data_IF_037770287549
#
_entry.id   IF_037770287549
#
_cell.length_a   1.000
_cell.length_b   1.000
_cell.length_c   1.000
_cell.angle_alpha   90.00
_cell.angle_beta   90.00
_cell.angle_gamma   90.00
#
_symmetry.space_group_name_H-M   'P 1'
#
loop_
_entity.id
_entity.type
_entity.pdbx_description
1 polymer ?
#
# COMPACT_ATOMS: atom_id res chain seq x y z
N UNK A 1 30.00 4.55 -10.29
CA UNK A 1 29.51 4.88 -11.44
C UNK A 1 28.22 6.09 -11.24
N UNK A 2 28.22 7.59 -11.67
CA UNK A 2 27.20 8.18 -11.90
C UNK A 2 26.35 7.74 -12.99
N UNK A 3 25.21 7.72 -12.24
CA UNK A 3 23.90 7.08 -13.05
C UNK A 3 23.44 8.38 -13.97
N UNK A 4 23.01 7.91 -15.46
CA UNK A 4 23.53 8.85 -16.81
C UNK A 4 22.38 10.30 -16.06
N UNK A 5 20.85 10.13 -15.31
CA UNK A 5 20.35 11.04 -15.03
C UNK A 5 20.75 11.69 -13.87
N UNK A 6 21.94 11.67 -13.35
CA UNK A 6 22.99 12.35 -12.17
C UNK A 6 23.41 13.30 -13.07
N UNK A 7 24.01 12.61 -13.99
CA UNK A 7 24.91 13.44 -14.71
C UNK A 7 23.65 14.62 -15.32
N UNK A 8 23.03 14.07 -15.87
CA UNK A 8 21.92 15.64 -16.56
C UNK A 8 21.48 16.29 -15.31
N UNK A 9 21.66 15.58 -14.02
CA UNK A 9 20.86 16.49 -13.18
C UNK A 9 21.81 17.60 -13.00
N UNK A 10 23.45 17.37 -12.58
CA UNK A 10 24.35 18.20 -12.67
C UNK A 10 24.94 18.91 -13.63
N UNK A 11 24.38 18.79 -14.85
CA UNK A 11 24.53 19.66 -16.13
C UNK A 11 23.37 20.64 -15.76
N UNK A 12 22.52 20.47 -15.48
CA UNK A 12 21.06 21.05 -15.11
C UNK A 12 21.51 22.45 -14.32
N UNK A 13 22.20 22.16 -13.17
CA UNK A 13 22.80 22.93 -12.32
C UNK A 13 23.81 24.10 -12.86
N UNK A 14 24.71 23.03 -13.46
CA UNK A 14 25.88 23.87 -14.10
C UNK A 14 25.22 25.12 -14.92
N UNK A 15 24.03 24.38 -15.33
CA UNK A 15 23.60 25.94 -16.81
C UNK A 15 22.66 26.58 -15.90
N UNK A 16 21.94 26.07 -14.74
CA UNK A 16 21.37 27.05 -13.78
C UNK A 16 22.25 28.72 -13.13
N UNK A 17 23.67 28.36 -12.86
CA UNK A 17 25.02 29.07 -12.48
C UNK A 17 25.44 29.81 -13.81
N UNK A 18 25.47 29.38 -15.21
CA UNK A 18 25.90 30.13 -16.10
C UNK A 18 25.43 30.73 -17.07
N UNK A 19 24.38 30.45 -16.86
CA UNK A 19 22.64 30.99 -18.25
C UNK A 19 21.49 30.90 -17.53
N UNK A 20 20.99 31.92 -17.30
CA UNK A 20 19.78 32.17 -16.82
C UNK A 20 18.40 32.03 -18.00
N UNK A 21 19.10 32.63 -19.35
CA UNK A 21 18.24 32.56 -20.16
C UNK A 21 18.01 31.41 -20.73
N UNK A 22 18.50 30.26 -20.87
CA UNK A 22 18.49 28.48 -20.79
C UNK A 22 17.30 28.35 -19.63
N UNK A 23 17.82 28.41 -18.22
CA UNK A 23 17.02 28.33 -17.45
C UNK A 23 15.41 29.19 -17.39
N UNK A 24 15.39 30.20 -18.03
CA UNK A 24 13.74 30.51 -18.50
C UNK A 24 13.23 29.98 -20.13
N UNK A 25 14.41 29.40 -20.47
CA UNK A 25 13.57 28.97 -21.66
C UNK A 25 13.05 27.17 -21.25
N UNK A 26 13.94 26.52 -20.69
CA UNK A 26 13.60 25.61 -19.87
C UNK A 26 12.54 25.19 -19.43
N UNK A 27 12.21 26.57 -18.37
CA UNK A 27 10.73 26.98 -17.53
C UNK A 27 9.42 27.19 -18.24
N UNK A 28 9.46 27.64 -19.49
CA UNK A 28 8.61 27.85 -20.70
C UNK A 28 8.00 26.59 -21.21
N UNK A 29 9.12 25.78 -21.22
CA UNK A 29 8.49 24.72 -22.05
C UNK A 29 7.64 23.79 -21.30
N UNK A 30 7.55 24.28 -20.03
CA UNK A 30 6.67 23.34 -19.78
C UNK A 30 4.99 23.66 -19.92
N UNK A 31 5.34 24.92 -20.79
CA UNK A 31 3.50 25.23 -21.25
C UNK A 31 2.98 25.08 -22.32
N UNK A 32 4.02 24.43 -23.18
CA UNK A 32 4.24 23.70 -24.72
C UNK A 32 4.04 21.85 -24.33
N UNK A 33 3.97 21.02 -25.43
CA UNK A 33 3.92 19.58 -25.16
C UNK A 33 5.39 19.37 -25.19
N UNK A 34 5.72 18.35 -24.01
CA UNK A 34 7.30 18.17 -23.69
C UNK A 34 8.08 17.50 -25.00
N UNK A 35 9.14 18.47 -25.05
CA UNK A 35 10.12 17.73 -26.49
C UNK A 35 9.86 18.53 -27.34
N UNK A 36 8.51 19.60 -27.49
CA UNK A 36 8.53 20.17 -28.88
C UNK A 36 9.17 21.69 -28.95
N UNK A 37 9.81 22.90 -27.35
CA UNK A 37 10.08 23.63 -27.04
C UNK A 37 11.53 23.55 -28.74
N UNK A 38 12.13 24.31 -29.38
CA UNK A 38 13.31 24.40 -30.05
C UNK A 38 14.50 24.82 -28.97
N UNK A 39 14.18 25.65 -28.18
CA UNK A 39 15.34 25.59 -27.21
C UNK A 39 15.67 24.61 -26.37
N UNK A 40 14.43 24.06 -26.06
CA UNK A 40 14.95 22.98 -24.50
C UNK A 40 15.38 21.67 -25.21
N UNK A 41 15.01 21.45 -26.68
CA UNK A 41 15.83 21.17 -27.29
C UNK A 41 16.84 20.53 -27.53
N UNK A 42 17.44 21.84 -28.19
CA UNK A 42 19.04 21.85 -27.82
C UNK A 42 19.73 21.64 -26.28
N UNK A 43 19.39 21.98 -25.46
CA UNK A 43 19.36 21.99 -24.14
C UNK A 43 19.47 20.07 -23.80
N UNK A 44 18.29 19.26 -24.12
CA UNK A 44 18.11 18.00 -23.56
C UNK A 44 18.41 16.87 -24.34
N UNK A 45 18.52 17.19 -25.52
CA UNK A 45 18.37 16.14 -26.64
C UNK A 45 20.11 15.12 -26.43
N UNK A 46 21.16 16.15 -26.20
CA UNK A 46 22.69 15.53 -25.89
C UNK A 46 22.54 14.83 -24.73
N UNK A 47 21.48 14.12 -23.87
CA UNK A 47 21.30 13.24 -22.77
C UNK A 47 20.13 12.36 -23.24
N UNK A 48 19.74 12.57 -24.43
CA UNK A 48 18.21 11.36 -24.85
C UNK A 48 19.09 10.10 -25.13
N UNK A 49 20.08 10.60 -26.22
CA UNK A 49 20.30 9.74 -27.13
C UNK A 49 20.01 8.96 -28.11
N UNK A 50 20.78 8.73 -29.06
CA UNK A 50 20.48 8.73 -30.48
C UNK A 50 19.70 7.75 -30.90
N UNK A 51 19.33 6.78 -30.76
CA UNK A 51 18.33 6.10 -30.79
C UNK A 51 16.63 5.83 -29.89
N UNK A 52 16.37 6.91 -29.72
CA UNK A 52 15.32 7.34 -28.61
C UNK A 52 14.31 7.91 -29.57
N UNK A 53 13.05 7.65 -29.64
CA UNK A 53 11.84 7.97 -30.32
C UNK A 53 11.16 9.28 -29.72
N UNK A 54 10.48 9.96 -30.43
CA UNK A 54 9.81 11.23 -29.70
C UNK A 54 8.88 10.74 -28.26
N UNK A 55 8.64 10.02 -28.46
CA UNK A 55 7.47 9.31 -27.50
C UNK A 55 8.15 8.70 -26.22
N UNK A 56 9.48 8.34 -26.36
CA UNK A 56 10.48 7.59 -25.82
C UNK A 56 9.79 8.37 -24.17
N UNK A 57 9.55 7.29 -22.94
CA UNK A 57 8.80 7.45 -21.74
C UNK A 57 10.24 8.71 -21.44
N UNK A 58 11.86 8.06 -21.34
CA UNK A 58 12.66 8.66 -20.66
C UNK A 58 13.00 10.36 -21.11
N UNK A 59 12.97 10.22 -22.35
CA UNK A 59 13.24 11.59 -23.18
C UNK A 59 12.37 12.42 -22.73
N UNK A 60 11.01 11.99 -22.26
CA UNK A 60 9.75 12.77 -22.06
C UNK A 60 10.12 13.39 -20.54
N UNK A 61 10.25 12.23 -19.61
CA UNK A 61 10.56 12.30 -18.36
C UNK A 61 11.78 13.39 -18.04
N UNK A 62 13.06 13.42 -18.90
CA UNK A 62 14.21 14.50 -18.98
C UNK A 62 13.38 15.84 -19.17
N UNK A 63 12.74 16.11 -20.03
CA UNK A 63 12.35 17.26 -20.70
C UNK A 63 10.90 18.04 -19.34
N UNK A 64 10.39 16.83 -18.73
CA UNK A 64 9.69 17.32 -17.81
C UNK A 64 10.29 17.58 -16.69
N UNK A 65 11.26 17.38 -16.00
CA UNK A 65 12.48 17.36 -15.02
C UNK A 65 13.40 18.55 -15.45
N UNK A 66 13.77 18.97 -16.62
CA UNK A 66 14.32 20.07 -17.04
C UNK A 66 13.48 21.20 -16.79
N UNK A 67 12.21 21.23 -16.91
CA UNK A 67 11.32 22.31 -16.65
C UNK A 67 11.03 22.77 -15.55
N UNK A 68 10.97 21.50 -14.60
CA UNK A 68 10.44 21.63 -12.90
C UNK A 68 11.67 22.08 -12.12
N UNK A 69 12.90 21.60 -12.41
CA UNK A 69 14.04 21.75 -12.01
C UNK A 69 14.54 23.79 -12.46
N UNK A 70 13.93 23.70 -13.73
CA UNK A 70 14.23 25.70 -13.53
C UNK A 70 13.28 26.52 -13.17
N UNK A 71 11.63 26.01 -12.76
CA UNK A 71 11.75 26.27 -11.95
C UNK A 71 11.84 26.65 -10.37
N UNK A 72 12.45 25.27 -10.07
CA UNK A 72 12.59 24.90 -8.53
C UNK A 72 14.16 23.92 -8.92
N UNK A 73 15.14 24.89 -8.48
CA UNK A 73 16.49 24.63 -8.61
C UNK A 73 17.15 23.44 -7.62
N UNK A 74 16.26 23.77 -6.57
CA UNK A 74 16.24 23.45 -4.60
C UNK A 74 16.77 21.44 -4.91
N UNK A 75 18.04 20.86 -4.52
CA UNK A 75 18.40 19.98 -4.67
C UNK A 75 18.61 19.35 -3.16
N UNK A 76 17.96 17.93 -2.86
CA UNK A 76 17.91 17.53 -1.41
C UNK A 76 18.14 15.85 -1.96
N UNK A 77 18.78 15.10 -1.29
CA UNK A 77 18.67 14.05 -0.85
C UNK A 77 17.15 12.68 -1.13
N UNK A 78 15.97 13.77 -0.35
CA UNK A 78 14.77 13.28 -0.44
C UNK A 78 14.64 12.63 -1.86
N UNK A 79 13.21 11.82 -1.55
CA UNK A 79 12.73 11.82 -2.67
C UNK A 79 11.45 12.62 -2.93
N UNK A 80 11.09 12.81 -4.31
CA UNK A 80 9.84 13.91 -4.59
C UNK A 80 8.60 13.71 -3.44
N UNK A 81 8.79 11.72 -2.74
CA UNK A 81 6.96 11.88 -2.30
C UNK A 81 7.53 12.40 -0.74
N UNK A 82 8.99 11.97 -0.01
CA UNK A 82 9.64 12.45 1.14
C UNK A 82 9.23 13.95 1.44
N UNK A 83 9.98 14.85 0.15
CA UNK A 83 9.40 16.02 0.58
C UNK A 83 8.26 16.48 0.89
N UNK A 84 7.24 15.90 -0.47
CA UNK A 84 5.40 16.38 -0.29
C UNK A 84 5.15 15.58 1.68
N UNK A 85 5.59 14.53 2.25
CA UNK A 85 5.59 14.25 3.34
C UNK A 85 5.64 15.15 4.46
N UNK A 86 7.08 15.60 4.25
CA UNK A 86 7.92 16.89 5.33
C UNK A 86 6.98 17.79 5.22
N UNK A 87 6.40 18.09 3.92
CA UNK A 87 5.28 19.65 3.63
C UNK A 87 4.18 18.75 4.37
N UNK A 88 3.60 18.12 4.42
CA UNK A 88 2.03 17.59 4.98
C UNK A 88 2.27 18.04 6.61
N UNK A 89 3.60 16.94 6.72
CA UNK A 89 4.20 17.29 8.50
C UNK A 89 4.06 18.43 9.28
N UNK A 90 4.24 19.67 8.21
CA UNK A 90 4.64 21.05 9.21
C UNK A 90 3.71 21.73 8.65
N UNK A 91 2.65 21.57 7.44
CA UNK A 91 1.39 22.21 7.01
C UNK A 91 0.10 21.81 8.33
N UNK A 92 0.33 20.21 8.51
CA UNK A 92 -0.48 19.58 8.62
C UNK A 92 -1.85 19.36 8.37
N UNK A 93 -1.84 19.78 6.70
CA UNK A 93 -3.42 19.99 5.82
C UNK A 93 -3.65 18.73 5.43
N UNK A 94 -5.32 18.31 5.26
CA UNK A 94 -5.29 17.18 4.71
C UNK A 94 -5.74 17.77 2.86
N UNK A 95 -6.04 18.46 2.64
CA UNK A 95 -5.93 18.96 1.19
C UNK A 95 -4.57 19.13 0.78
N UNK A 96 -3.03 18.91 1.44
CA UNK A 96 -2.28 18.28 0.93
C UNK A 96 -2.18 16.19 0.43
N UNK A 97 -2.65 15.63 1.16
CA UNK A 97 -2.44 14.72 1.40
C UNK A 97 -3.87 14.15 0.10
N UNK A 98 -4.38 15.11 0.10
CA UNK A 98 -5.60 14.70 -1.12
C UNK A 98 -4.93 15.19 -2.58
N UNK A 99 -4.12 15.77 -2.55
CA UNK A 99 -3.60 15.89 -3.87
C UNK A 99 -1.98 15.27 -4.13
N UNK A 100 -1.64 14.31 -3.36
CA UNK A 100 -0.47 13.57 -3.30
C UNK A 100 -1.39 12.36 -3.64
N UNK A 101 -2.28 11.65 -3.01
CA UNK A 101 -3.15 10.40 -3.63
C UNK A 101 -4.00 10.76 -4.78
N UNK A 102 -4.70 12.03 -5.18
CA UNK A 102 -5.05 12.19 -6.74
C UNK A 102 -3.31 12.39 -7.79
N UNK A 103 -2.52 12.68 -7.20
CA UNK A 103 -1.19 12.21 -8.16
C UNK A 103 -0.84 11.14 -8.50
N UNK A 104 -0.96 10.24 -7.39
CA UNK A 104 -0.81 8.55 -7.72
C UNK A 104 -1.61 7.93 -8.28
N UNK A 105 -2.81 8.41 -8.58
CA UNK A 105 -3.97 8.32 -9.28
C UNK A 105 -3.86 8.84 -10.55
N UNK A 106 -3.14 9.95 -11.23
CA UNK A 106 -2.94 10.40 -12.87
C UNK A 106 -2.62 9.10 -13.80
N UNK A 107 -3.22 9.96 -14.41
CA UNK A 107 -2.96 8.86 -15.82
C UNK A 107 -1.93 9.73 -16.54
N UNK A 108 -1.40 9.15 -17.68
CA UNK A 108 -0.33 9.67 -18.67
C UNK A 108 -0.15 11.20 -18.87
N UNK A 109 -1.78 11.54 -18.99
CA UNK A 109 -2.24 12.76 -19.42
C UNK A 109 -2.43 14.18 -18.28
N UNK A 110 -2.80 13.44 -17.43
CA UNK A 110 -2.60 14.42 -16.04
C UNK A 110 -1.67 14.88 -15.23
N UNK A 111 -0.61 13.53 -15.19
CA UNK A 111 0.46 13.49 -14.59
C UNK A 111 1.16 14.70 -14.64
N UNK A 112 1.65 15.31 -15.87
CA UNK A 112 2.38 16.77 -15.69
C UNK A 112 1.90 17.75 -15.17
N UNK A 113 0.94 17.89 -15.43
CA UNK A 113 -0.39 19.00 -14.64
C UNK A 113 -0.25 19.20 -13.31
N UNK A 114 -0.02 18.02 -12.56
CA UNK A 114 -0.60 17.72 -11.33
C UNK A 114 0.79 17.58 -10.88
N UNK A 115 1.70 16.83 -11.35
CA UNK A 115 3.55 17.33 -10.46
C UNK A 115 3.22 18.61 -10.64
N UNK A 116 3.46 19.32 -11.85
CA UNK A 116 3.69 21.07 -11.55
C UNK A 116 2.99 21.39 -10.14
N UNK A 117 1.72 21.53 -10.48
CA UNK A 117 0.95 21.76 -8.87
C UNK A 117 1.51 21.36 -8.16
N UNK A 118 2.17 19.77 -7.97
CA UNK A 118 2.33 19.54 -6.72
C UNK A 118 3.82 20.09 -6.70
N UNK A 119 5.11 20.47 -7.28
CA UNK A 119 6.09 21.16 -7.57
C UNK A 119 5.89 22.56 -7.03
N UNK A 120 4.54 23.31 -7.42
CA UNK A 120 4.60 24.59 -6.89
C UNK A 120 4.35 24.29 -5.35
N UNK A 121 4.01 23.63 -5.13
CA UNK A 121 3.62 23.32 -2.95
C UNK A 121 4.77 23.53 -2.39
N UNK A 122 5.70 22.94 -2.84
CA UNK A 122 7.11 22.39 -2.61
C UNK A 122 8.11 24.15 -2.81
N UNK A 123 7.39 24.48 -3.70
CA UNK A 123 8.62 25.68 -3.76
C UNK A 123 8.18 26.89 -2.96
N UNK A 124 6.96 26.67 -2.63
CA UNK A 124 6.34 27.52 -1.79
C UNK A 124 6.87 27.62 -0.01
N UNK A 125 7.70 26.14 0.50
CA UNK A 125 8.17 26.07 1.60
C UNK A 125 9.53 25.65 1.75
N UNK A 126 10.21 26.04 -0.04
CA UNK A 126 11.44 25.56 0.00
C UNK A 126 11.86 24.31 0.60
N UNK A 127 11.12 23.66 0.08
CA UNK A 127 11.38 22.00 0.01
C UNK A 127 11.94 21.07 -1.30
N UNK A 128 13.32 21.04 -1.49
CA UNK A 128 14.69 20.16 -2.36
C UNK A 128 14.34 19.09 -2.35
N UNK A 129 14.60 18.36 -3.83
CA UNK A 129 14.15 16.50 -3.72
C UNK A 129 15.13 16.08 -4.95
N UNK A 130 14.93 14.90 -4.70
CA UNK A 130 15.79 14.46 -5.89
C UNK A 130 15.38 13.99 -7.22
N UNK A 131 15.75 14.84 -7.74
CA UNK A 131 15.49 14.95 -9.62
C UNK A 131 16.16 13.70 -10.07
N UNK A 132 17.22 13.41 -9.58
CA UNK A 132 17.35 12.03 -10.87
C UNK A 132 16.55 10.78 -10.42
N UNK A 133 16.38 10.62 -9.08
CA UNK A 133 14.82 9.56 -8.78
C UNK A 133 13.83 9.78 -9.93
N UNK A 134 13.39 11.13 -9.39
CA UNK A 134 12.17 11.72 -9.82
C UNK A 134 12.33 11.33 -11.77
N UNK A 135 13.23 11.49 -12.73
CA UNK A 135 13.53 11.21 -13.87
C UNK A 135 13.18 9.45 -14.00
N UNK A 136 14.23 8.93 -13.14
CA UNK A 136 13.35 7.23 -13.62
C UNK A 136 12.02 7.34 -12.91
N UNK A 137 11.35 7.78 -12.38
CA UNK A 137 9.90 7.65 -11.61
C UNK A 137 8.85 7.53 -12.46
N UNK A 138 8.87 9.33 -13.58
CA UNK A 138 8.47 9.60 -14.07
C UNK A 138 8.34 9.34 -15.47
N UNK A 139 9.40 8.62 -15.91
CA UNK A 139 9.58 7.87 -16.77
C UNK A 139 9.02 6.19 -17.31
N UNK A 140 8.63 5.61 -15.76
CA UNK A 140 7.84 4.51 -15.61
C UNK A 140 6.46 4.95 -15.51
N UNK A 141 5.46 6.14 -15.28
CA UNK A 141 5.02 7.08 -15.48
C UNK A 141 4.25 7.16 -16.90
N UNK A 142 5.18 7.40 -17.63
CA UNK A 142 5.06 7.88 -18.88
C UNK A 142 4.88 7.08 -20.41
N UNK A 143 5.33 5.69 -19.57
CA UNK A 143 5.30 4.46 -20.40
C UNK A 143 4.04 4.31 -20.96
N UNK A 144 4.09 3.98 -22.52
CA UNK A 144 2.73 3.80 -22.91
C UNK A 144 2.10 2.21 -22.55
N UNK A 145 3.52 0.82 -22.64
CA UNK A 145 3.43 -0.28 -22.43
C UNK A 145 3.73 -0.62 -20.94
N UNK A 146 3.45 0.34 -19.95
CA UNK A 146 3.62 -0.03 -18.67
C UNK A 146 4.26 -1.47 -18.14
N UNK A 147 5.48 -1.45 -17.95
CA UNK A 147 5.67 -2.36 -17.31
C UNK A 147 5.03 -2.25 -15.67
N UNK A 148 3.74 -2.90 -15.71
CA UNK A 148 2.85 -2.81 -14.65
C UNK A 148 3.05 -3.33 -13.29
N UNK A 149 4.22 -4.02 -13.36
CA UNK A 149 4.95 -4.47 -11.82
C UNK A 149 5.59 -2.96 -11.31
N UNK A 150 6.71 -2.64 -12.30
CA UNK A 150 7.46 -1.95 -11.92
C UNK A 150 6.65 -0.34 -11.84
N UNK A 151 5.75 -0.20 -12.04
CA UNK A 151 4.73 0.79 -11.99
C UNK A 151 4.43 1.27 -10.73
N UNK A 152 3.60 -0.43 -10.36
CA UNK A 152 2.79 -0.17 -8.78
C UNK A 152 4.36 -0.41 -7.93
N UNK A 153 5.79 -1.03 -8.01
CA UNK A 153 5.96 -0.75 -7.65
C UNK A 153 6.53 1.01 -6.71
N UNK A 154 6.52 1.10 -7.88
CA UNK A 154 6.76 2.79 -7.94
C UNK A 154 5.95 3.61 -6.65
N UNK A 155 4.33 3.54 -7.39
CA UNK A 155 3.74 3.95 -6.38
C UNK A 155 3.73 3.81 -4.98
N UNK A 156 3.76 2.21 -4.83
CA UNK A 156 3.81 1.79 -3.02
C UNK A 156 5.21 2.70 -2.24
N UNK A 157 6.42 2.86 -3.34
CA UNK A 157 7.72 3.33 -2.38
C UNK A 157 7.00 4.46 -2.61
N UNK A 158 6.38 5.38 -3.26
CA UNK A 158 5.97 6.85 -3.10
C UNK A 158 4.98 7.04 -2.22
N UNK A 159 4.03 5.86 -1.88
CA UNK A 159 3.63 5.80 -0.97
C UNK A 159 4.17 5.88 0.97
N UNK A 160 4.83 4.62 0.81
CA UNK A 160 5.57 4.46 1.67
C UNK A 160 7.04 5.50 2.58
N UNK A 161 6.98 6.28 1.43
CA UNK A 161 8.48 7.56 1.89
C UNK A 161 7.56 9.11 2.02
N UNK A 162 6.07 8.88 1.41
CA UNK A 162 5.32 10.09 1.60
C UNK A 162 4.89 9.90 3.30
N UNK A 163 4.28 8.89 3.47
CA UNK A 163 3.83 7.99 4.87
C UNK A 163 4.86 8.20 5.68
N UNK A 164 6.05 7.39 5.74
CA UNK A 164 6.68 7.45 6.52
C UNK A 164 7.16 9.13 7.11
N UNK A 165 7.07 10.11 6.37
CA UNK A 165 8.31 10.94 6.41
C UNK A 165 6.82 11.76 6.52
N UNK A 166 5.81 11.45 7.14
CA UNK A 166 4.16 12.13 7.23
C UNK A 166 4.54 11.98 9.06
N UNK A 167 4.43 11.02 9.32
CA UNK A 167 4.40 10.03 10.45
C UNK A 167 5.07 9.70 11.50
N UNK A 168 6.32 9.74 10.87
CA UNK A 168 7.88 9.28 11.68
C UNK A 168 7.53 8.80 13.20
N UNK A 169 7.22 9.72 13.50
CA UNK A 169 6.30 9.94 15.14
C UNK A 169 5.58 8.78 15.70
N UNK A 170 5.02 8.12 14.93
CA UNK A 170 3.76 7.33 15.09
C UNK A 170 4.72 5.73 14.54
N UNK A 171 6.00 5.78 14.03
CA UNK A 171 6.32 4.77 13.61
C UNK A 171 6.46 3.76 14.36
N UNK A 172 7.13 3.75 16.17
CA UNK A 172 7.15 3.01 16.93
C UNK A 172 5.58 1.98 17.08
N UNK A 173 4.30 2.86 16.45
CA UNK A 173 3.39 2.02 16.58
C UNK A 173 2.83 1.16 15.39
N UNK A 174 4.15 0.23 15.12
CA UNK A 174 4.42 -0.82 14.17
C UNK A 174 3.67 -2.22 14.64
N UNK A 175 2.93 -1.93 16.00
CA UNK A 175 2.22 -2.68 16.34
C UNK A 175 0.79 -3.56 15.78
N UNK A 176 0.65 -4.81 15.55
CA UNK A 176 -0.45 -5.11 14.58
C UNK A 176 -1.53 -5.18 15.35
N UNK A 177 -1.78 -4.53 16.96
CA UNK A 177 -2.75 -4.36 17.56
C UNK A 177 -3.06 -2.85 17.76
N UNK A 178 -2.54 -2.34 17.23
CA UNK A 178 -2.73 -0.58 17.14
C UNK A 178 -3.22 -0.29 16.41
N UNK A 179 -2.81 -1.05 15.18
CA UNK A 179 -3.39 -0.87 13.68
C UNK A 179 -4.86 -1.82 14.02
N UNK A 180 -5.06 -2.78 14.71
CA UNK A 180 -6.29 -3.33 14.92
C UNK A 180 -7.43 -2.34 15.46
N UNK A 181 -7.00 -1.60 16.46
CA UNK A 181 -7.62 -0.52 17.49
C UNK A 181 -8.32 0.15 16.22
N UNK A 182 -6.82 0.81 15.73
CA UNK A 182 -7.49 1.91 14.25
C UNK A 182 -9.21 1.85 13.53
N UNK A 183 -9.05 0.30 13.45
CA UNK A 183 -10.06 -0.33 12.13
C UNK A 183 -11.14 -0.49 12.85
N UNK A 184 -10.80 -0.86 14.32
CA UNK A 184 -12.42 -0.92 15.10
C UNK A 184 -12.80 0.56 15.21
N UNK A 185 -12.16 1.54 15.04
CA UNK A 185 -12.31 2.81 15.66
C UNK A 185 -12.59 3.70 14.56
N UNK A 186 -12.68 2.87 12.54
CA UNK A 186 -13.23 2.99 11.65
C UNK A 186 -14.79 2.57 11.57
N UNK A 187 -14.81 1.78 12.20
CA UNK A 187 -16.67 0.94 12.08
C UNK A 187 -17.77 2.17 12.48
N UNK A 188 -16.77 2.53 14.12
CA UNK A 188 -17.79 3.88 15.04
C UNK A 188 -17.57 4.85 14.19
N UNK A 189 -17.35 5.57 13.47
CA UNK A 189 -17.06 6.87 12.58
C UNK A 189 -18.14 6.94 11.55
N UNK A 190 -18.22 5.55 10.68
CA UNK A 190 -19.31 5.61 9.94
C UNK A 190 -18.71 5.78 8.48
N UNK A 191 -17.35 6.31 8.80
CA UNK A 191 -16.54 6.32 7.79
C UNK A 191 -16.48 5.84 6.52
N UNK A 192 -16.30 7.04 5.63
CA UNK A 192 -16.43 6.23 4.19
C UNK A 192 -14.62 5.67 3.63
N UNK A 193 -13.46 5.40 5.07
CA UNK A 193 -12.65 4.47 5.15
C UNK A 193 -12.74 2.95 4.81
N UNK A 194 -13.84 2.40 5.34
CA UNK A 194 -14.67 1.11 5.37
C UNK A 194 -14.58 0.84 3.60
N UNK A 195 -15.36 1.82 3.34
CA UNK A 195 -15.91 1.22 1.76
C UNK A 195 -14.65 1.83 0.79
N UNK A 196 -13.44 2.49 1.18
CA UNK A 196 -12.48 2.54 0.18
C UNK A 196 -11.17 0.98 0.32
N UNK A 197 -11.57 0.84 1.55
CA UNK A 197 -10.85 -0.64 2.18
C UNK A 197 -11.50 -1.99 1.40
N UNK A 198 -12.47 -2.17 1.43
CA UNK A 198 -13.30 -3.16 1.09
C UNK A 198 -13.05 -2.99 -0.57
N UNK A 199 -13.13 -1.81 -1.54
CA UNK A 199 -12.93 -1.45 -3.08
C UNK A 199 -11.46 -2.34 -3.19
N UNK A 200 -10.48 -1.51 -2.34
CA UNK A 200 -9.03 -1.92 -2.44
C UNK A 200 -8.63 -3.79 -2.60
N UNK A 201 -9.64 -4.53 -2.34
CA UNK A 201 -9.72 -5.60 -2.29
C UNK A 201 -9.38 -5.74 -3.50
N UNK A 202 -9.85 -5.40 -4.47
CA UNK A 202 -10.09 -5.98 -6.38
C UNK A 202 -8.88 -5.80 -6.89
N UNK A 203 -7.93 -5.28 -6.25
CA UNK A 203 -6.52 -4.94 -6.28
C UNK A 203 -5.38 -5.80 -5.59
N UNK A 204 -4.28 -6.17 -6.10
CA UNK A 204 -3.17 -6.33 -4.96
C UNK A 204 -2.93 -5.81 -3.65
N UNK A 205 -3.01 -6.37 -3.03
CA UNK A 205 -2.57 -5.52 -1.34
C UNK A 205 -1.39 -4.82 -1.57
N UNK A 206 -1.93 -3.20 -0.99
CA UNK A 206 -0.82 -2.11 -1.43
C UNK A 206 -1.01 -1.38 -2.75
N UNK A 207 -1.55 -1.57 -3.61
CA UNK A 207 -2.13 -1.21 -4.78
C UNK A 207 -3.13 -0.23 -5.20
N UNK A 208 -3.76 0.15 -4.60
CA UNK A 208 -4.35 1.40 -4.34
C UNK A 208 -4.23 2.06 -3.17
N UNK A 209 -3.72 3.55 -4.35
CA UNK A 209 -3.55 4.92 -3.50
C UNK A 209 -4.26 5.47 -2.41
N UNK A 210 -5.56 5.16 -3.06
CA UNK A 210 -7.03 5.61 -1.68
C UNK A 210 -6.94 4.56 -0.63
N UNK A 211 -6.26 4.05 -0.26
CA UNK A 211 -5.83 3.58 1.16
C UNK A 211 -5.13 3.39 1.86
N UNK A 212 -3.91 4.44 1.61
CA UNK A 212 -2.77 4.43 2.23
C UNK A 212 -2.65 5.40 3.23
N UNK A 213 -3.49 6.14 3.21
CA UNK A 213 -3.60 7.24 4.53
C UNK A 213 -4.25 6.27 5.71
N UNK A 214 -5.40 5.29 5.44
CA UNK A 214 -5.63 4.10 6.66
C UNK A 214 -4.29 3.02 7.09
N UNK A 215 -3.44 2.82 6.25
CA UNK A 215 -2.67 1.93 6.57
C UNK A 215 -1.07 1.86 6.68
N UNK A 216 -0.81 2.68 5.65
CA UNK A 216 0.19 3.18 5.87
C UNK A 216 1.04 3.70 7.37
N UNK A 217 0.64 4.53 7.80
CA UNK A 217 0.42 5.17 9.58
C UNK A 217 0.93 4.14 10.09
N UNK A 218 0.76 2.67 9.90
CA UNK A 218 0.63 1.62 10.69
C UNK A 218 1.64 0.76 10.37
N UNK A 219 2.24 1.03 8.87
CA UNK A 219 3.75 0.13 8.38
C UNK A 219 4.64 0.93 8.72
N UNK A 220 6.26 0.32 8.77
CA UNK A 220 7.51 0.30 9.02
C UNK A 220 7.93 1.12 7.87
N UNK A 221 8.15 2.07 7.76
CA UNK A 221 9.06 2.60 6.61
C UNK A 221 10.26 2.59 5.94
N UNK A 222 10.77 0.87 6.79
CA UNK A 222 11.75 0.04 6.39
C UNK A 222 11.48 -0.89 5.63
N UNK A 223 9.79 -1.19 5.73
CA UNK A 223 9.22 -2.38 4.61
C UNK A 223 9.35 -1.96 3.34
N UNK A 224 9.72 -2.88 2.62
CA UNK A 224 9.32 -2.45 1.30
C UNK A 224 8.06 -2.98 0.62
N UNK A 225 7.62 -2.48 -0.68
CA UNK A 225 6.26 -2.88 -1.79
C UNK A 225 6.17 -4.33 -1.15
N UNK A 226 7.52 -5.57 -1.82
CA UNK A 226 7.38 -6.49 -1.47
C UNK A 226 7.24 -7.53 -0.06
N UNK A 227 7.40 -6.47 1.00
CA UNK A 227 7.51 -7.10 2.49
C UNK A 227 6.15 -7.64 2.82
N UNK A 228 6.05 -9.10 3.27
CA UNK A 228 4.97 -9.82 3.56
C UNK A 228 3.96 -9.03 4.80
N UNK A 229 4.54 -8.38 5.70
CA UNK A 229 4.44 -7.67 6.88
C UNK A 229 3.42 -6.22 6.24
N UNK A 230 3.97 -5.95 5.19
CA UNK A 230 3.35 -4.59 5.13
C UNK A 230 1.55 -4.47 3.76
N UNK A 231 2.24 -6.33 2.79
CA UNK A 231 1.33 -6.73 2.51
C UNK A 231 0.04 -7.34 3.10
N UNK A 232 0.13 -7.89 4.35
CA UNK A 232 -0.86 -8.60 5.21
C UNK A 232 -1.40 -7.39 5.85
N UNK A 233 -0.83 -6.35 6.23
CA UNK A 233 -1.60 -4.87 6.89
C UNK A 233 -2.94 -4.91 5.89
N UNK A 234 -2.68 -4.83 4.40
CA UNK A 234 -3.49 -4.19 3.61
C UNK A 234 -5.25 -5.13 3.24
N UNK A 235 -4.12 -6.48 3.09
CA UNK A 235 -5.04 -7.54 3.28
C UNK A 235 -6.38 -7.69 3.99
N UNK A 236 -5.63 -7.99 5.47
CA UNK A 236 -6.00 -7.71 6.33
C UNK A 236 -7.33 -6.89 6.91
N UNK A 237 -6.99 -5.13 6.93
CA UNK A 237 -7.90 -4.12 6.55
C UNK A 237 -8.81 -4.45 5.18
N UNK A 238 -8.94 -4.87 4.10
CA UNK A 238 -9.60 -4.92 3.53
C UNK A 238 -10.59 -6.24 3.94
N UNK A 239 -10.60 -7.17 4.33
CA UNK A 239 -10.78 -8.45 4.54
C UNK A 239 -12.10 -7.84 6.38
N UNK A 240 -10.93 -7.09 7.03
CA UNK A 240 -12.04 -6.30 7.76
C UNK A 240 -13.07 -5.38 7.19
N UNK A 241 -12.92 -4.66 6.54
CA UNK A 241 -13.75 -3.72 5.35
C UNK A 241 -15.08 -4.60 5.62
N UNK A 242 -14.49 -5.98 5.26
CA UNK A 242 -16.08 -6.91 4.74
C UNK A 242 -16.89 -7.25 5.66
N UNK A 243 -16.62 -7.56 6.81
CA UNK A 243 -17.04 -8.07 7.83
C UNK A 243 -16.56 -7.46 9.58
N UNK A 244 -16.70 -6.29 9.98
CA UNK A 244 -16.15 -5.53 10.30
C UNK A 244 -16.65 -5.71 12.32
N UNK A 245 -17.50 -6.94 11.97
CA UNK A 245 -16.94 -7.57 14.00
C UNK A 245 -15.65 -8.00 14.40
N UNK A 246 -15.78 -7.06 15.25
CA UNK A 246 -14.11 -7.53 16.22
C UNK A 246 -14.45 -8.59 17.30
N UNK A 247 -13.67 -9.23 17.48
CA UNK A 247 -13.85 -10.41 18.47
C UNK A 247 -12.20 -10.65 18.84
N UNK A 248 -11.54 -10.25 19.80
CA UNK A 248 -10.50 -10.29 20.97
C UNK A 248 -10.09 -11.77 20.86
N UNK A 249 -8.93 -11.85 20.79
CA UNK A 249 -8.45 -13.38 20.92
C UNK A 249 -9.15 -14.55 19.61
N UNK A 250 -9.49 -14.16 18.98
CA UNK A 250 -10.24 -14.98 18.19
C UNK A 250 -9.54 -15.42 16.70
N UNK A 251 -9.60 -16.20 16.39
CA UNK A 251 -8.87 -16.51 15.09
C UNK A 251 -9.82 -16.95 14.13
N UNK A 252 -9.45 -16.74 13.07
CA UNK A 252 -10.39 -16.69 11.29
C UNK A 252 -10.88 -18.16 11.58
N UNK A 253 -10.09 -19.18 11.82
CA UNK A 253 -10.30 -20.33 11.75
C UNK A 253 -11.51 -20.72 12.73
N UNK A 254 -11.36 -20.31 14.17
CA UNK A 254 -12.63 -20.79 14.83
C UNK A 254 -13.61 -19.37 14.58
N UNK A 255 -13.32 -18.58 14.13
CA UNK A 255 -14.86 -18.01 13.59
C UNK A 255 -15.78 -18.73 12.49
N UNK A 256 -14.84 -19.38 11.54
CA UNK A 256 -15.85 -20.09 10.51
C UNK A 256 -16.16 -21.61 11.34
N UNK A 257 -15.24 -22.18 12.00
CA UNK A 257 -15.93 -23.41 12.69
C UNK A 257 -17.00 -23.07 13.12
N UNK A 258 -17.32 -21.54 14.27
CA UNK A 258 -18.39 -21.07 14.74
C UNK A 258 -19.59 -21.07 14.09
N UNK A 259 -19.19 -20.62 12.37
CA UNK A 259 -20.38 -21.05 11.66
C UNK A 259 -20.74 -21.56 10.85
N UNK A 260 -20.17 -23.29 10.73
CA UNK A 260 -20.49 -24.48 10.59
C UNK A 260 -21.69 -24.99 11.37
N UNK A 261 -21.28 -24.59 13.23
CA UNK A 261 -21.99 -25.40 13.91
C UNK A 261 -23.61 -24.13 14.02
N UNK A 262 -23.66 -23.64 13.36
CA UNK A 262 -24.74 -22.33 12.49
C UNK A 262 -25.45 -22.78 12.16
N UNK A 263 -24.94 -23.66 10.94
CA UNK A 263 -25.51 -24.07 9.73
C UNK A 263 -25.18 -24.77 8.65
N UNK A 264 -26.09 -26.28 9.32
CA UNK A 264 -26.45 -27.43 9.08
C UNK A 264 -25.95 -28.03 8.01
N UNK A 265 -26.76 -27.05 6.94
CA UNK A 265 -26.93 -27.57 5.54
C UNK A 265 -25.68 -27.42 4.84
N UNK A 266 -24.73 -26.26 5.06
CA UNK A 266 -23.56 -25.57 4.61
C UNK A 266 -22.29 -26.06 4.99
N UNK A 267 -22.16 -26.73 5.74
CA UNK A 267 -21.15 -26.78 6.39
C UNK A 267 -19.64 -27.42 5.65
N UNK A 268 -20.25 -28.53 4.77
CA UNK A 268 -19.20 -29.03 4.07
C UNK A 268 -18.79 -28.15 2.62
N UNK A 269 -19.48 -27.00 2.43
CA UNK A 269 -19.13 -25.75 1.15
C UNK A 269 -18.51 -24.62 2.33
N UNK A 270 -18.49 -24.78 3.64
CA UNK A 270 -17.40 -23.63 4.45
C UNK A 270 -16.34 -24.85 4.48
N UNK A 271 -16.47 -25.58 4.77
CA UNK A 271 -15.03 -26.68 5.16
C UNK A 271 -14.43 -26.37 3.74
N UNK A 272 -14.79 -26.83 2.87
CA UNK A 272 -14.48 -26.76 1.50
C UNK A 272 -13.43 -25.55 0.82
N UNK A 273 -13.75 -24.43 1.20
CA UNK A 273 -13.65 -23.00 0.88
C UNK A 273 -12.40 -22.60 2.18
N UNK A 274 -12.63 -23.37 3.30
CA UNK A 274 -11.52 -23.08 4.63
C UNK A 274 -10.00 -23.73 3.96
N UNK A 275 -10.55 -25.51 3.50
CA UNK A 275 -9.31 -26.47 2.55
C UNK A 275 -8.35 -25.71 1.51
N UNK A 276 -9.70 -24.90 0.44
CA UNK A 276 -8.89 -23.74 -0.68
C UNK A 276 -8.00 -22.96 -0.06
N UNK A 277 -8.40 -22.22 1.13
CA UNK A 277 -7.92 -21.21 1.98
C UNK A 277 -6.50 -21.71 2.51
N UNK A 278 -6.17 -23.09 3.26
CA UNK A 278 -4.94 -23.74 3.71
C UNK A 278 -3.76 -24.15 2.67
N UNK A 279 -4.63 -24.44 1.78
CA UNK A 279 -3.86 -25.09 0.20
C UNK A 279 -3.53 -23.61 -0.45
N UNK A 280 -3.81 -22.26 -0.71
CA UNK A 280 -3.51 -21.29 -1.15
C UNK A 280 -2.03 -20.72 -1.06
N UNK A 281 -1.48 -20.39 -2.55
CA UNK A 281 -0.35 -19.27 -2.60
C UNK A 281 -0.50 -18.08 -2.44
N UNK A 282 0.57 -17.15 -2.25
CA UNK A 282 0.74 -16.37 -2.02
C UNK A 282 -0.33 -15.07 -2.63
N UNK A 283 -0.65 -15.29 -3.72
CA UNK A 283 -1.38 -14.38 -4.76
C UNK A 283 -2.72 -15.06 -4.95
N UNK A 284 -2.88 -16.33 -4.87
CA UNK A 284 -4.46 -16.43 -4.31
C UNK A 284 -4.81 -16.45 -3.32
N UNK A 285 -4.21 -16.55 -2.14
CA UNK A 285 -4.61 -15.89 -0.66
C UNK A 285 -5.85 -14.94 -0.12
N UNK A 286 -5.06 -13.92 -1.16
CA UNK A 286 -6.51 -12.57 -1.20
C UNK A 286 -7.99 -13.07 -1.74
N UNK A 287 -7.92 -13.79 -2.96
CA UNK A 287 -9.61 -14.45 -3.55
C UNK A 287 -10.30 -14.93 -2.50
N UNK A 288 -9.36 -16.36 -1.77
CA UNK A 288 -9.97 -17.17 -1.10
C UNK A 288 -10.17 -16.74 -0.27
N UNK A 289 -9.64 -15.59 0.86
CA UNK A 289 -9.62 -15.52 2.42
C UNK A 289 -11.18 -14.24 1.58
N UNK A 290 -10.85 -13.61 0.85
CA UNK A 290 -12.11 -12.63 0.62
C UNK A 290 -13.84 -13.46 0.48
N UNK A 291 -13.49 -14.63 -0.38
CA UNK A 291 -14.57 -15.84 -0.48
C UNK A 291 -14.60 -15.83 1.09
N UNK A 292 -14.00 -16.77 1.61
CA UNK A 292 -14.08 -16.55 3.07
C UNK A 292 -15.35 -16.04 3.86
N UNK A 293 -14.55 -14.97 3.86
CA UNK A 293 -15.04 -13.52 4.61
C UNK A 293 -16.46 -12.66 3.91
N UNK A 294 -16.89 -13.04 2.68
CA UNK A 294 -18.23 -12.96 2.24
C UNK A 294 -19.56 -13.87 2.80
N UNK A 295 -18.86 -15.48 3.68
CA UNK A 295 -19.22 -16.21 4.70
C UNK A 295 -20.08 -15.91 5.51
N UNK A 296 -19.34 -14.87 6.66
CA UNK A 296 -19.44 -14.53 7.71
C UNK A 296 -20.30 -12.98 7.84
N UNK A 297 -20.38 -12.70 6.49
CA UNK A 297 -21.24 -11.79 5.94
C UNK A 297 -22.15 -12.02 7.31
N UNK A 298 -23.11 -10.76 7.82
CA UNK A 298 -24.46 -10.88 8.59
C UNK A 298 -24.59 -11.64 9.66
N UNK A 299 -23.56 -12.91 9.92
CA UNK A 299 -23.42 -13.85 11.03
C UNK A 299 -23.48 -13.18 12.17
N UNK A 300 -22.93 -11.83 12.41
CA UNK A 300 -22.34 -11.08 13.91
C UNK A 300 -21.18 -12.19 14.69
N UNK A 301 -20.32 -13.10 13.70
CA UNK A 301 -19.40 -14.06 14.25
C UNK A 301 -18.29 -13.19 13.73
N UNK A 302 -17.66 -12.80 14.82
CA UNK A 302 -16.14 -11.72 14.86
C UNK A 302 -15.08 -12.46 14.94
N UNK A 303 -14.01 -11.33 14.74
CA UNK A 303 -12.14 -12.48 14.85
C UNK A 303 -11.53 -11.22 15.13
N UNK A 304 -10.10 -11.39 15.64
CA UNK A 304 -9.06 -11.13 15.71
C UNK A 304 -8.44 -10.68 14.63
N UNK A 305 -8.26 -8.96 13.80
CA UNK A 305 -7.18 -9.40 12.68
C UNK A 305 -5.93 -9.22 13.22
N UNK A 306 -5.35 -8.92 14.58
CA UNK A 306 -4.27 -9.02 15.21
C UNK A 306 -3.56 -10.57 14.73
N UNK A 307 -4.23 -11.20 15.16
CA UNK A 307 -3.66 -12.84 14.39
C UNK A 307 -3.68 -12.62 12.93
N UNK A 308 -5.08 -12.10 12.28
CA UNK A 308 -4.45 -12.74 10.84
C UNK A 308 -3.08 -11.62 10.28
N UNK A 309 -2.99 -10.59 11.00
CA UNK A 309 -1.85 -10.09 9.95
C UNK A 309 -0.51 -10.73 10.23
N UNK A 310 -0.57 -11.56 11.68
CA UNK A 310 0.55 -12.02 12.01
C UNK A 310 0.95 -13.55 11.29
N UNK A 311 0.00 -14.03 10.99
CA UNK A 311 -0.10 -15.37 9.96
C UNK A 311 0.00 -15.36 8.56
N UNK A 312 -0.86 -14.28 8.17
CA UNK A 312 -0.54 -13.82 6.52
C UNK A 312 1.00 -13.08 6.26
N UNK A 313 1.75 -12.91 7.03
CA UNK A 313 2.84 -12.29 6.91
C UNK A 313 3.49 -13.42 7.08
N UNK A 314 3.42 -14.00 7.17
CA UNK A 314 3.97 -15.57 7.24
C UNK A 314 3.59 -16.24 5.64
N UNK A 315 2.42 -16.23 5.23
CA UNK A 315 1.62 -16.81 4.06
C UNK A 315 2.22 -16.37 3.01
N UNK A 316 2.25 -14.99 2.73
CA UNK A 316 2.59 -13.81 2.08
C UNK A 316 4.44 -13.51 1.55
N UNK A 317 5.14 -14.25 2.36
CA UNK A 317 6.48 -14.20 1.83
C UNK A 317 6.88 -14.81 0.45
N UNK A 318 7.55 -14.21 -0.13
CA UNK A 318 8.23 -14.84 -1.41
C UNK A 318 8.36 -15.94 -1.53
N UNK A 319 9.14 -16.54 -0.40
CA UNK A 319 9.79 -17.38 -0.65
C UNK A 319 9.92 -17.86 1.46
N UNK A 320 8.47 -18.10 1.69
CA UNK A 320 8.40 -18.83 3.44
C UNK A 320 9.40 -19.40 3.86
N UNK A 321 9.53 -19.83 4.77
CA UNK A 321 10.00 -21.08 5.49
C UNK A 321 9.08 -21.74 5.52
N UNK A 322 9.10 -23.09 4.93
CA UNK A 322 8.30 -24.37 4.80
C UNK A 322 7.49 -24.87 6.30
N UNK A 323 8.26 -24.80 7.26
CA UNK A 323 8.15 -25.21 8.89
C UNK A 323 7.72 -24.25 9.21
N UNK A 324 7.49 -23.01 9.06
CA UNK A 324 6.60 -22.02 9.70
C UNK A 324 5.00 -21.66 9.02
N UNK A 325 5.27 -22.13 7.78
CA UNK A 325 3.95 -22.42 6.75
C UNK A 325 3.19 -23.25 7.43
N UNK A 326 4.13 -24.51 7.68
CA UNK A 326 2.96 -26.13 8.02
C UNK A 326 2.69 -25.67 9.69
N UNK A 327 3.13 -24.78 10.42
CA UNK A 327 2.93 -24.79 12.26
C UNK A 327 1.70 -23.81 11.64
N UNK A 328 1.64 -23.25 10.87
CA UNK A 328 0.58 -22.05 10.62
C UNK A 328 -0.55 -22.75 10.11
N UNK A 329 -0.51 -23.27 9.20
CA UNK A 329 -1.63 -24.54 8.50
C UNK A 329 -2.19 -25.33 9.96
N UNK A 330 -1.18 -26.01 10.53
CA UNK A 330 -1.76 -27.05 11.20
C UNK A 330 -2.68 -26.42 12.68
N UNK A 331 -1.97 -25.33 12.80
CA UNK A 331 -2.31 -24.21 13.95
C UNK A 331 -4.17 -24.07 13.06
N UNK A 332 -4.18 -23.35 12.26
CA UNK A 332 -5.14 -23.01 11.85
C UNK A 332 -6.23 -24.21 11.37
N UNK A 333 -6.03 -25.39 11.25
CA UNK A 333 -6.69 -26.84 10.64
C UNK A 333 -7.23 -26.81 12.54
N UNK A 334 -6.75 -26.73 13.27
CA UNK A 334 -6.94 -27.36 14.71
C UNK A 334 -7.65 -26.72 15.20
N UNK A 335 -7.50 -25.23 15.06
CA UNK A 335 -8.51 -24.13 15.43
C UNK A 335 -10.13 -24.48 14.55
N UNK A 336 -10.18 -24.81 13.46
CA UNK A 336 -11.39 -25.03 12.73
C UNK A 336 -12.05 -26.42 13.12
N UNK A 337 -11.02 -27.61 13.44
CA UNK A 337 -11.66 -28.84 13.50
C UNK A 337 -12.02 -28.96 14.75
N UNK A 338 -11.15 -28.27 15.91
CA UNK A 338 -11.70 -28.20 17.70
C UNK A 338 -13.47 -28.31 17.54
N UNK A 339 -13.54 -29.40 18.33
CA UNK A 339 -15.12 -29.49 19.00
C UNK A 339 -14.46 -29.05 20.29
N UNK A 340 -15.22 -27.79 20.79
CA UNK A 340 -15.46 -28.13 22.34
C UNK A 340 -15.60 -29.35 23.01
N UNK A 341 -15.07 -29.53 23.73
CA UNK A 341 -15.80 -30.70 25.08
C UNK A 341 -16.84 -30.00 25.59
N UNK A 342 -17.98 -30.74 25.49
CA UNK A 342 -19.05 -30.24 26.44
C UNK A 342 -18.76 -30.95 27.69
N UNK A 343 -18.68 -30.10 28.87
CA UNK A 343 -18.47 -30.50 29.86
C UNK A 343 -20.02 -31.07 30.07
N UNK A 344 -20.17 -32.13 29.53
CA UNK A 344 -21.23 -33.24 30.43
C UNK A 344 -21.09 -33.77 31.47
N UNK A 345 -20.64 -32.35 32.76
CA UNK A 345 -20.91 -32.50 33.99
C UNK A 345 -21.96 -33.93 34.51
N UNK A 346 -22.02 -34.81 34.47
CA UNK A 346 -22.35 -35.94 35.56
C UNK A 346 -23.43 -35.46 36.53
N UNK A 347 -24.28 -35.31 35.88
CA UNK A 347 -25.25 -35.28 36.94
C UNK A 347 -26.46 -36.64 37.01
N UNK A 348 -25.32 -37.75 37.28
CA UNK A 348 -26.78 -38.71 38.31
C UNK A 348 -27.02 -38.35 39.53
N UNK A 349 -28.47 -38.35 38.83
CA UNK A 349 -29.66 -38.66 40.37
C UNK A 349 -28.96 -39.59 41.12
N UNK A 350 -28.37 -38.92 42.18
CA UNK A 350 -28.03 -40.11 43.46
C UNK A 350 -29.44 -40.53 43.90
N UNK A 351 -29.79 -41.97 43.91
CA UNK A 351 -30.62 -43.04 44.83
C UNK A 351 -30.13 -42.62 46.08
N UNK A 352 -30.75 -42.40 46.78
CA UNK A 352 -30.43 -42.89 48.18
C UNK A 352 -30.93 -44.20 48.39
N UNK A 353 -29.90 -45.35 48.69
CA UNK A 353 -29.91 -46.10 49.29
C UNK A 353 -30.28 -45.86 50.39
N UNK A 354 -31.60 -46.41 51.39
CA UNK A 354 -31.75 -46.94 52.73
C UNK A 354 -31.79 -48.18 52.69
N UNK A 355 -30.97 -49.18 53.36
CA UNK A 355 -31.17 -49.87 53.82
C UNK A 355 -30.63 -50.11 55.62
N UNK A 356 -31.93 -50.53 56.58
CA UNK A 356 -31.71 -50.14 58.00
C UNK A 356 -30.82 -51.21 58.63
N UNK A 357 -30.12 -50.79 59.56
CA UNK A 357 -29.56 -51.56 60.54
C UNK A 357 -29.89 -51.01 62.13
#
# INVERSE_FOLDING_TARGET
MTSHAQTFVDYLETLHQNDRGAIAHLRHSLTRELGEDPKAITLVEGFVGGDRQADDPHRRALYLVAGLFASHPERARASFAEAFGALWRTRDNPSVEQRFIALLEADEQQVVARLRQATTLLVADGYGFDYAQLISDIALWLDPCKDEHRWREMRQRWGRDFYGVAFARQAEDSDPQAFTKHLVTLTKDKSSGLARLRRSLTLPPGEDPAVFPLVEPFVDPAWESSDPRRRARYLAAGLFAIHPVYEPNRSLATALNKLVAQQNDDGESIERRFIAVLGASPDTMADHLRQAMVLLRDTGIGYDPTRLIKDLAVWLARAPNIARLDRRRQRWARDFYWIPRTNEHDTQPETPQEQGA
#
